data_IF_159422618309
#
_entry.id   IF_159422618309
#
_cell.length_a   1.000
_cell.length_b   1.000
_cell.length_c   1.000
_cell.angle_alpha   90.00
_cell.angle_beta   90.00
_cell.angle_gamma   90.00
#
_symmetry.space_group_name_H-M   'P 1'
#
loop_
_entity.id
_entity.type
_entity.pdbx_description
1 polymer ?
#
# COMPACT_ATOMS: atom_id res chain seq x y z
N UNK A 1 -6.04 -37.12 8.32
CA UNK A 1 -6.69 -36.51 8.36
C UNK A 1 -6.23 -34.86 7.82
N UNK A 2 -6.54 -34.57 6.57
CA UNK A 2 -6.23 -33.18 6.14
C UNK A 2 -6.75 -32.11 6.89
N UNK A 3 -5.73 -31.32 7.92
CA UNK A 3 -6.08 -30.26 8.36
C UNK A 3 -6.16 -29.15 7.34
N UNK A 4 -7.69 -28.73 7.28
CA UNK A 4 -7.43 -27.36 6.49
C UNK A 4 -7.45 -26.30 7.18
N UNK A 5 -5.54 -25.91 6.57
CA UNK A 5 -5.75 -24.61 7.17
C UNK A 5 -6.59 -23.30 6.41
N UNK A 6 -7.60 -22.53 6.91
CA UNK A 6 -8.12 -21.84 6.83
C UNK A 6 -7.21 -20.79 6.64
N UNK A 7 -6.80 -20.29 5.66
CA UNK A 7 -5.95 -19.18 5.13
C UNK A 7 -6.61 -17.88 5.61
N UNK A 8 -6.62 -17.06 6.50
CA UNK A 8 -7.18 -15.49 6.54
C UNK A 8 -6.70 -15.17 5.43
N UNK A 9 -7.89 -14.50 4.76
CA UNK A 9 -7.75 -13.72 3.15
C UNK A 9 -8.12 -12.40 3.91
N UNK A 10 -7.51 -11.31 3.39
CA UNK A 10 -7.62 -9.97 3.88
C UNK A 10 -7.82 -9.35 2.43
N UNK A 11 -8.23 -8.17 2.13
CA UNK A 11 -8.98 -7.27 1.16
C UNK A 11 -8.16 -5.72 1.01
N UNK A 12 -7.25 -5.78 0.07
CA UNK A 12 -6.68 -4.24 0.19
C UNK A 12 -7.19 -4.12 -1.43
N UNK A 13 -7.45 -2.93 -2.27
CA UNK A 13 -7.92 -2.30 -3.24
C UNK A 13 -8.30 -3.56 -4.54
N UNK A 14 -9.61 -4.45 -3.59
CA UNK A 14 -10.16 -5.54 -4.79
C UNK A 14 -9.35 -6.85 -4.90
N UNK A 15 -8.47 -7.02 -4.36
CA UNK A 15 -7.37 -7.97 -4.16
C UNK A 15 -7.58 -8.88 -2.81
N UNK A 16 -7.23 -10.00 -2.62
CA UNK A 16 -7.00 -10.88 -1.55
C UNK A 16 -5.67 -11.42 -1.35
N UNK A 17 -5.16 -11.20 0.06
CA UNK A 17 -3.74 -11.11 0.70
C UNK A 17 -3.93 -12.15 1.53
N UNK A 18 -3.20 -13.06 1.57
CA UNK A 18 -2.97 -13.62 3.38
C UNK A 18 -2.15 -13.42 3.98
N UNK A 19 -1.79 -13.70 5.23
CA UNK A 19 -1.22 -12.72 6.57
C UNK A 19 0.00 -12.96 5.87
N UNK A 20 0.61 -14.01 5.56
CA UNK A 20 2.46 -13.86 4.81
C UNK A 20 2.35 -13.02 3.47
N UNK A 21 1.72 -12.68 2.68
CA UNK A 21 1.64 -11.90 1.62
C UNK A 21 1.79 -10.18 2.65
N UNK A 22 0.64 -9.92 3.71
CA UNK A 22 0.91 -8.69 4.25
C UNK A 22 1.97 -8.36 4.89
N UNK A 23 3.03 -9.40 5.77
CA UNK A 23 3.78 -9.70 5.84
C UNK A 23 5.21 -9.06 5.23
N UNK A 24 5.05 -9.70 3.77
CA UNK A 24 6.03 -9.37 2.91
C UNK A 24 6.01 -8.34 2.27
N UNK A 25 4.69 -7.65 1.88
CA UNK A 25 4.43 -6.58 1.32
C UNK A 25 5.12 -5.42 2.42
N UNK A 26 5.05 -4.97 3.91
CA UNK A 26 5.21 -4.49 4.76
C UNK A 26 6.96 -4.85 5.31
N UNK A 27 7.28 -5.70 4.98
CA UNK A 27 9.22 -5.97 5.18
C UNK A 27 9.80 -5.41 3.86
N UNK A 28 9.15 -5.79 2.42
CA UNK A 28 9.79 -5.69 1.51
C UNK A 28 9.42 -4.43 0.68
N UNK A 29 8.34 -4.02 0.97
CA UNK A 29 7.36 -3.11 0.14
C UNK A 29 6.67 -3.98 -1.36
N UNK A 30 6.34 -3.26 -2.27
CA UNK A 30 5.98 -3.43 -3.23
C UNK A 30 6.66 -4.45 -4.11
N UNK A 31 7.93 -4.45 -3.97
CA UNK A 31 8.78 -4.73 -4.72
C UNK A 31 8.85 -6.03 -4.59
N UNK A 32 8.16 -6.69 -3.71
CA UNK A 32 8.20 -8.22 -2.96
C UNK A 32 7.01 -8.85 -4.80
N UNK A 33 6.99 -7.75 -5.65
CA UNK A 33 5.75 -8.61 -6.79
C UNK A 33 4.69 -9.20 -6.49
N UNK A 34 4.11 -8.43 -5.41
CA UNK A 34 2.83 -8.92 -5.69
C UNK A 34 1.27 -8.61 -6.24
N UNK A 35 0.80 -9.92 -6.44
CA UNK A 35 -0.07 -10.47 -7.11
C UNK A 35 -0.92 -8.72 -7.89
N UNK A 36 -1.42 -8.29 -8.71
CA UNK A 36 -2.69 -7.71 -8.36
C UNK A 36 -1.62 -5.70 -9.05
N UNK A 37 -0.37 -5.83 -8.37
CA UNK A 37 0.39 -4.33 -8.65
C UNK A 37 1.96 -4.49 -9.21
N UNK A 38 1.85 -5.27 -10.08
CA UNK A 38 3.40 -5.89 -11.28
C UNK A 38 3.48 -4.64 -11.98
N UNK A 39 1.84 -4.44 -12.83
CA UNK A 39 2.64 -4.01 -13.91
C UNK A 39 2.00 -1.99 -13.57
N UNK A 40 3.00 -1.02 -13.78
CA UNK A 40 2.22 0.08 -14.33
C UNK A 40 1.21 0.50 -14.62
N UNK A 41 0.78 -0.65 -15.52
CA UNK A 41 -0.45 -0.04 -16.27
C UNK A 41 -1.66 -0.95 -14.89
N UNK A 42 -1.50 -1.59 -14.25
CA UNK A 42 -2.36 -2.04 -12.97
C UNK A 42 -2.78 -1.05 -11.95
N UNK A 43 -0.99 -0.49 -12.08
CA UNK A 43 -1.41 0.92 -10.84
C UNK A 43 -1.71 1.93 -11.03
N UNK A 44 -2.03 2.05 -12.60
CA UNK A 44 -2.64 3.32 -13.07
C UNK A 44 -3.94 3.15 -12.60
N UNK A 45 -4.36 2.14 -13.77
CA UNK A 45 -6.11 1.67 -13.52
C UNK A 45 -6.40 2.08 -11.71
N UNK A 46 -5.59 1.21 -10.82
CA UNK A 46 -5.91 1.21 -9.58
C UNK A 46 -6.18 2.27 -8.62
N UNK A 47 -5.22 3.21 -9.19
CA UNK A 47 -4.88 4.22 -8.67
C UNK A 47 -6.36 5.56 -9.82
N UNK A 48 -6.50 5.76 -10.37
CA UNK A 48 -7.60 6.03 -11.19
C UNK A 48 -8.74 5.58 -10.84
N UNK A 49 -9.52 4.78 -10.05
CA UNK A 49 -10.80 4.06 -9.99
C UNK A 49 -10.29 4.16 -8.43
N UNK A 50 -9.52 4.56 -7.46
CA UNK A 50 -9.86 4.52 -6.37
C UNK A 50 -9.05 5.90 -5.66
N UNK A 51 -8.77 6.92 -6.54
CA UNK A 51 -7.93 8.65 -5.90
C UNK A 51 -8.46 8.89 -4.98
N UNK A 52 -9.61 9.03 -4.51
CA UNK A 52 -9.94 9.83 -3.23
C UNK A 52 -9.90 8.70 -2.24
N UNK A 53 -10.19 7.45 -2.22
CA UNK A 53 -9.82 6.31 -1.03
C UNK A 53 -8.77 6.35 -0.88
N UNK A 54 -8.11 6.30 -2.03
CA UNK A 54 -6.18 6.20 -1.29
C UNK A 54 -5.73 7.85 -0.80
N UNK A 55 -6.03 8.76 -1.60
CA UNK A 55 -5.29 10.57 -1.43
C UNK A 55 -6.29 10.79 0.30
N UNK A 56 -7.42 10.19 0.46
CA UNK A 56 -8.27 10.91 1.55
C UNK A 56 -7.32 10.01 3.00
N UNK A 57 -6.93 8.66 2.96
CA UNK A 57 -6.09 8.00 3.63
C UNK A 57 -5.00 8.43 3.92
N UNK A 58 -4.14 8.69 2.76
CA UNK A 58 -2.88 9.53 3.32
C UNK A 58 -3.12 10.54 3.68
N UNK A 59 -4.20 11.33 3.68
CA UNK A 59 -4.34 12.80 3.96
C UNK A 59 -4.21 12.40 5.97
N UNK A 60 -5.07 11.51 6.23
CA UNK A 60 -5.55 11.05 7.64
C UNK A 60 -4.11 10.77 7.82
N UNK A 61 -3.47 9.72 7.35
CA UNK A 61 -2.28 9.07 7.55
C UNK A 61 -0.87 10.19 7.84
N UNK A 62 -1.10 11.45 7.36
CA UNK A 62 -0.20 12.26 7.77
C UNK A 62 -1.02 13.20 8.68
N UNK A 63 -1.82 13.40 9.01
CA UNK A 63 -2.36 14.02 10.25
C UNK A 63 -2.18 13.15 11.14
N UNK A 64 -2.02 11.98 11.22
CA UNK A 64 -1.80 11.33 12.39
C UNK A 64 -0.35 11.30 12.96
N UNK A 65 0.39 11.55 12.29
CA UNK A 65 1.93 11.41 12.28
C UNK A 65 2.22 12.55 12.29
N UNK A 66 1.56 13.77 12.71
CA UNK A 66 1.54 15.09 13.21
C UNK A 66 2.30 16.04 12.08
N UNK A 67 2.26 15.71 10.67
CA UNK A 67 1.95 16.65 10.04
C UNK A 67 0.89 17.22 9.39
N UNK A 68 0.54 18.36 8.60
CA UNK A 68 -0.38 19.10 7.91
C UNK A 68 -0.86 17.10 6.60
N UNK A 69 -2.23 17.37 7.06
CA UNK A 69 -3.20 16.78 6.37
C UNK A 69 -2.91 16.35 4.91
N UNK A 70 -1.81 16.25 4.07
CA UNK A 70 -1.22 16.38 3.15
C UNK A 70 -0.81 15.01 2.45
N UNK A 71 -1.25 14.17 1.89
CA UNK A 71 -1.00 12.66 1.32
C UNK A 71 -0.22 13.06 0.10
N UNK A 72 -0.55 14.01 -0.59
CA UNK A 72 0.52 13.89 -2.20
C UNK A 72 1.89 14.51 -1.50
N UNK A 73 2.12 15.24 -0.22
CA UNK A 73 3.66 15.59 0.04
C UNK A 73 3.74 14.59 0.94
N UNK A 74 3.86 13.90 1.48
CA UNK A 74 3.69 12.80 2.01
C UNK A 74 4.38 11.54 1.08
N UNK A 75 3.43 11.16 0.24
CA UNK A 75 4.01 10.47 -1.13
C UNK A 75 5.38 11.03 -2.12
N UNK A 76 5.56 12.33 -2.36
CA UNK A 76 6.63 13.03 -2.63
C UNK A 76 7.74 12.99 -1.43
N UNK A 77 7.73 13.31 -0.09
CA UNK A 77 8.97 12.93 0.54
C UNK A 77 8.98 11.76 0.93
N UNK A 78 8.20 10.83 0.75
CA UNK A 78 8.64 9.31 0.33
C UNK A 78 9.36 8.82 -0.65
N UNK A 79 9.19 9.41 -1.86
CA UNK A 79 9.64 9.40 -3.37
C UNK A 79 11.52 9.69 -2.69
N UNK A 80 11.33 10.88 -2.37
CA UNK A 80 12.38 11.88 -2.27
C UNK A 80 13.69 11.14 -1.03
N UNK A 81 13.21 10.60 -0.24
CA UNK A 81 13.56 9.36 0.82
C UNK A 81 14.62 8.01 -0.01
N UNK A 82 13.53 7.81 -0.65
CA UNK A 82 13.68 6.50 -1.47
C UNK A 82 14.41 6.51 -2.86
N UNK A 83 14.80 7.95 -2.77
CA UNK A 83 15.95 8.41 -4.26
C UNK A 83 14.76 8.11 -5.77
N UNK A 84 13.50 7.84 -5.24
CA UNK A 84 13.03 7.59 -6.65
C UNK A 84 12.39 9.19 -7.48
N UNK A 85 12.88 9.02 -8.75
CA UNK A 85 12.95 10.31 -9.31
C UNK A 85 11.18 10.37 -9.94
N UNK A 86 10.96 12.23 -9.87
CA UNK A 86 9.62 12.20 -10.15
C UNK A 86 9.70 12.87 -11.75
N UNK A 87 9.42 11.85 -12.45
CA UNK A 87 10.13 11.81 -13.65
C UNK A 87 8.67 12.03 -14.25
N UNK A 88 7.53 11.36 -14.41
CA UNK A 88 5.75 11.78 -14.53
C UNK A 88 5.19 11.52 -13.46
N UNK A 89 3.58 12.09 -13.54
CA UNK A 89 2.28 11.73 -13.03
C UNK A 89 2.24 10.52 -12.63
N UNK A 90 2.70 9.50 -13.37
CA UNK A 90 2.36 8.01 -13.65
C UNK A 90 2.99 7.50 -12.39
N UNK A 91 4.67 7.84 -11.82
CA UNK A 91 5.03 7.53 -11.71
C UNK A 91 5.24 7.96 -9.77
N UNK A 92 4.63 9.17 -9.68
CA UNK A 92 3.67 9.37 -9.03
C UNK A 92 2.30 8.54 -8.24
N UNK A 93 1.83 8.20 -9.31
CA UNK A 93 0.51 7.82 -9.40
C UNK A 93 0.79 5.98 -8.52
N UNK A 94 1.93 5.90 -9.00
CA UNK A 94 2.27 3.99 -8.36
C UNK A 94 2.97 4.08 -7.12
N UNK A 95 3.53 5.01 -7.02
CA UNK A 95 4.25 5.46 -5.08
C UNK A 95 2.90 5.84 -4.36
N UNK A 96 1.64 6.56 -4.78
CA UNK A 96 0.65 6.41 -4.48
C UNK A 96 -0.27 4.81 -3.75
N UNK A 97 -0.19 4.49 -4.69
CA UNK A 97 -1.07 2.75 -4.68
C UNK A 97 0.09 2.26 -3.50
N UNK A 98 1.44 2.63 -3.70
CA UNK A 98 1.94 1.25 -3.30
C UNK A 98 2.24 1.53 -1.43
N UNK A 99 2.32 3.36 -1.06
CA UNK A 99 2.80 3.69 0.35
C UNK A 99 0.77 2.88 0.66
N UNK A 100 -0.16 3.78 0.30
CA UNK A 100 -1.86 2.72 0.23
C UNK A 100 -1.60 1.58 0.78
N UNK A 101 -1.04 0.42 0.10
CA UNK A 101 -1.08 -0.72 0.17
C UNK A 101 -0.20 -1.23 1.64
N UNK A 102 0.83 -0.72 1.43
CA UNK A 102 1.80 -0.77 2.82
C UNK A 102 1.18 -0.17 3.90
N UNK A 103 0.69 0.81 4.34
CA UNK A 103 -0.08 1.35 5.40
C UNK A 103 -1.56 0.43 5.54
N UNK A 104 -1.85 0.10 4.53
CA UNK A 104 -3.29 -0.76 4.35
C UNK A 104 -2.69 -2.14 5.55
N UNK A 105 -1.91 -2.79 4.93
CA UNK A 105 -0.85 -3.61 5.06
C UNK A 105 -0.76 -4.09 6.57
N UNK A 106 -0.01 -2.78 6.64
CA UNK A 106 0.53 -2.66 8.89
C UNK A 106 -0.90 -2.25 9.09
N UNK A 107 -1.66 -1.61 9.07
CA UNK A 107 -2.87 -1.48 9.94
C UNK A 107 -3.54 -3.30 10.34
N UNK A 108 -3.74 -4.18 8.91
CA UNK A 108 -4.52 -5.02 9.41
C UNK A 108 -3.45 -5.90 9.87
N UNK A 109 -2.35 -6.02 9.79
CA UNK A 109 -0.91 -6.77 10.70
C UNK A 109 -1.49 -6.69 12.28
N UNK A 110 -1.87 -5.35 12.85
CA UNK A 110 -1.60 -4.89 13.77
C UNK A 110 -3.31 -5.11 14.21
N UNK A 111 -4.40 -5.27 13.54
CA UNK A 111 -5.71 -5.45 13.95
C UNK A 111 -5.74 -7.10 14.73
N UNK A 112 -4.71 -7.45 13.87
CA UNK A 112 -4.92 -9.10 14.11
C UNK A 112 -4.00 -9.55 15.28
N UNK A 113 -2.80 -8.42 15.75
CA UNK A 113 -2.23 -8.54 17.09
C UNK A 113 -0.52 -9.69 16.01
N UNK A 114 -0.61 -9.46 15.30
CA UNK A 114 0.92 -10.04 14.42
C UNK A 114 1.83 -9.53 14.41
N UNK A 115 2.73 -9.47 14.65
CA UNK A 115 4.19 -9.07 14.89
C UNK A 115 4.77 -9.07 12.76
N UNK A 116 5.33 -8.43 12.80
CA UNK A 116 5.76 -8.06 10.61
C UNK A 116 7.50 -7.67 11.07
#
# INVERSE_FOLDING_TARGET
MTTTTTKHVHTILNKEFCTGELKDIVNHGMSAGVSGFIYSSELHDCFESNTEVIMDYLDDMADQLGDEPNGYRMVLNSMERRGIEFDSLQVFKEQAVWMYVECIAMDLLLSIGEEY
#
